data_IF_657718523758
#
_entry.id   IF_657718523758
#
_cell.length_a   1.000
_cell.length_b   1.000
_cell.length_c   1.000
_cell.angle_alpha   90.00
_cell.angle_beta   90.00
_cell.angle_gamma   90.00
#
_symmetry.space_group_name_H-M   'P 1'
#
loop_
_entity.id
_entity.type
_entity.pdbx_description
1 polymer ?
#
# COMPACT_ATOMS: atom_id res chain seq x y z
N UNK A 1 40.30 40.99 86.64
CA UNK A 1 39.25 41.36 86.05
C UNK A 1 39.64 41.65 85.00
N UNK A 2 39.45 40.86 83.77
CA UNK A 2 39.23 41.29 82.09
C UNK A 2 38.31 40.05 81.26
N UNK A 3 36.78 40.25 81.00
CA UNK A 3 36.13 39.11 80.66
C UNK A 3 36.51 39.01 78.52
N UNK A 4 36.59 38.07 78.48
CA UNK A 4 36.99 37.54 77.44
C UNK A 4 35.66 37.24 76.44
N UNK A 5 34.88 37.78 75.41
CA UNK A 5 33.93 37.36 74.66
C UNK A 5 34.12 36.65 73.99
N UNK A 6 33.53 35.21 73.50
CA UNK A 6 33.81 34.53 72.67
C UNK A 6 32.07 34.46 71.57
N UNK A 7 32.81 35.23 70.27
CA UNK A 7 31.96 35.00 69.26
C UNK A 7 31.72 33.95 68.73
N UNK A 8 30.47 33.26 68.18
CA UNK A 8 30.07 32.17 67.91
C UNK A 8 29.31 32.58 67.02
N UNK A 9 29.92 31.97 65.59
CA UNK A 9 29.41 32.54 64.10
C UNK A 9 28.37 31.17 63.86
N UNK A 10 27.24 31.44 63.15
CA UNK A 10 26.22 30.48 63.03
C UNK A 10 26.60 30.45 61.10
N UNK A 11 26.98 29.46 60.78
CA UNK A 11 27.00 28.46 59.41
C UNK A 11 25.51 28.36 59.05
N UNK A 12 25.20 29.18 58.00
CA UNK A 12 24.16 28.96 57.18
C UNK A 12 24.82 27.76 56.15
N UNK A 13 23.82 26.86 56.17
CA UNK A 13 23.35 25.67 55.72
C UNK A 13 22.72 25.78 54.13
N UNK A 14 22.66 26.48 52.87
CA UNK A 14 21.96 26.43 51.98
C UNK A 14 21.39 25.03 51.26
N UNK A 15 20.63 24.77 51.83
CA UNK A 15 19.75 23.33 51.38
C UNK A 15 19.29 24.06 49.80
N UNK A 16 20.09 23.79 48.70
CA UNK A 16 19.53 23.76 47.59
C UNK A 16 18.60 22.82 47.20
N UNK A 17 17.44 23.00 47.37
CA UNK A 17 16.46 22.18 46.42
C UNK A 17 16.60 22.36 44.91
N UNK A 18 17.08 21.44 44.68
CA UNK A 18 16.85 20.41 43.16
C UNK A 18 15.64 20.00 43.06
N UNK A 19 14.67 21.20 41.91
CA UNK A 19 13.22 20.88 41.80
C UNK A 19 13.73 19.83 41.11
N UNK A 20 13.29 18.24 40.74
CA UNK A 20 13.20 17.69 39.89
C UNK A 20 12.14 17.48 39.44
N UNK A 21 12.21 18.15 37.83
CA UNK A 21 10.91 17.99 36.97
C UNK A 21 10.89 16.56 37.00
N UNK A 22 9.16 16.72 37.32
CA UNK A 22 8.41 14.93 37.49
C UNK A 22 7.93 15.61 36.13
N UNK A 23 8.65 14.74 34.87
CA UNK A 23 7.73 14.43 33.73
C UNK A 23 6.12 13.68 34.20
N UNK A 24 4.95 14.63 34.02
CA UNK A 24 3.45 14.11 34.30
C UNK A 24 3.47 13.16 33.29
N UNK A 25 4.09 11.69 33.60
CA UNK A 25 3.55 10.54 33.03
C UNK A 25 2.25 10.48 32.82
N UNK A 26 1.38 11.26 31.63
CA UNK A 26 0.15 10.38 31.49
C UNK A 26 -0.50 9.38 30.86
N UNK A 27 -0.60 8.72 32.16
CA UNK A 27 -0.98 7.32 32.43
C UNK A 27 -2.24 6.63 31.43
N UNK A 28 -2.78 7.55 30.61
CA UNK A 28 -3.52 7.27 29.66
C UNK A 28 -3.40 7.77 28.05
N UNK A 29 -3.58 7.04 27.28
CA UNK A 29 -3.45 7.84 26.07
C UNK A 29 -4.67 9.16 25.47
N UNK A 30 -3.75 10.03 25.47
CA UNK A 30 -5.08 10.90 25.36
C UNK A 30 -4.79 11.93 23.56
N UNK A 31 -6.21 11.47 22.75
CA UNK A 31 -5.75 11.71 21.32
C UNK A 31 -6.41 13.49 21.58
N UNK A 32 -5.42 14.21 20.50
CA UNK A 32 -5.26 15.13 20.17
C UNK A 32 -6.09 15.92 19.09
N UNK A 33 -5.65 15.27 17.96
CA UNK A 33 -6.41 14.81 16.86
C UNK A 33 -6.52 14.50 15.85
N UNK A 34 -7.06 13.71 14.79
CA UNK A 34 -7.48 13.50 13.82
C UNK A 34 -6.24 13.77 12.72
N UNK A 35 -5.01 13.07 12.02
CA UNK A 35 -4.25 13.49 11.14
C UNK A 35 -5.12 12.99 10.02
N UNK A 36 -4.98 14.48 8.95
CA UNK A 36 -5.79 14.18 7.81
C UNK A 36 -5.43 13.31 6.75
N UNK A 37 -6.26 12.68 6.37
CA UNK A 37 -6.06 11.72 5.26
C UNK A 37 -7.40 12.58 4.41
N UNK A 38 -6.75 12.41 3.35
CA UNK A 38 -7.81 13.31 1.92
C UNK A 38 -8.54 12.28 1.10
N UNK A 39 -8.48 10.94 1.20
CA UNK A 39 -8.73 10.02 0.39
C UNK A 39 -8.83 8.69 0.74
N UNK A 40 -8.25 7.85 1.84
CA UNK A 40 -7.88 6.65 2.31
C UNK A 40 -8.91 6.72 3.44
N UNK A 41 -9.70 5.68 3.60
CA UNK A 41 -10.91 5.21 3.92
C UNK A 41 -10.77 3.59 4.94
N UNK A 42 -9.87 3.21 4.43
CA UNK A 42 -9.30 1.89 5.25
C UNK A 42 -7.96 1.80 6.69
N UNK A 43 -7.68 3.11 6.69
CA UNK A 43 -7.43 3.24 7.72
C UNK A 43 -7.80 4.64 8.43
N UNK A 44 -7.41 4.71 9.48
CA UNK A 44 -7.30 6.06 10.53
C UNK A 44 -5.79 6.36 11.66
N UNK A 45 -5.91 7.30 11.87
CA UNK A 45 -4.89 7.69 12.95
C UNK A 45 -5.09 9.08 13.82
N UNK A 46 -5.31 8.54 14.56
CA UNK A 46 -5.21 9.90 16.16
C UNK A 46 -3.71 9.89 16.76
N UNK A 47 -3.61 11.24 16.36
CA UNK A 47 -2.29 11.61 16.83
C UNK A 47 -2.60 12.27 18.34
N UNK A 48 -1.48 11.50 19.43
CA UNK A 48 -1.74 11.82 20.77
C UNK A 48 -1.03 12.36 21.79
N UNK A 49 -1.01 13.02 22.56
CA UNK A 49 -0.34 13.95 23.23
C UNK A 49 0.89 12.75 23.57
N UNK A 50 2.16 14.02 23.30
CA UNK A 50 3.67 12.82 23.52
C UNK A 50 3.87 12.00 22.15
N UNK A 51 3.67 12.98 21.32
CA UNK A 51 3.77 12.65 19.94
C UNK A 51 3.83 11.23 19.64
N UNK A 52 2.64 10.02 20.14
CA UNK A 52 1.97 8.88 19.89
C UNK A 52 1.61 8.94 18.90
N UNK A 53 1.19 7.93 18.18
CA UNK A 53 0.29 8.00 16.65
C UNK A 53 -0.83 6.52 16.97
N UNK A 54 -2.23 6.56 17.28
CA UNK A 54 -3.08 5.33 17.43
C UNK A 54 -3.14 4.91 15.62
N UNK A 55 -3.01 4.10 14.98
CA UNK A 55 -3.12 3.27 13.72
C UNK A 55 -4.27 2.55 13.72
N UNK A 56 -5.77 2.77 13.14
CA UNK A 56 -6.69 1.85 13.17
C UNK A 56 -6.79 1.41 11.91
N UNK A 57 -7.19 -0.51 11.80
CA UNK A 57 -7.30 -0.78 10.09
C UNK A 57 -8.19 -1.88 10.52
N UNK A 58 -9.25 -1.03 10.06
CA UNK A 58 -10.24 -2.83 10.19
C UNK A 58 -10.88 -2.95 11.61
N UNK A 59 -10.94 -2.72 12.74
CA UNK A 59 -10.79 -2.65 13.75
C UNK A 59 -9.55 -2.53 14.79
N UNK A 60 -8.45 -3.35 14.21
CA UNK A 60 -7.44 -3.05 14.90
C UNK A 60 -6.57 -1.96 14.94
N UNK A 61 -6.35 -2.01 16.40
CA UNK A 61 -5.27 -0.60 16.50
C UNK A 61 -3.99 -0.72 16.82
N UNK A 62 -3.20 -0.09 16.39
CA UNK A 62 -1.59 -0.28 16.21
C UNK A 62 -1.53 1.27 17.09
N UNK A 63 -0.50 0.97 18.56
CA UNK A 63 0.31 2.34 18.83
C UNK A 63 1.23 2.36 18.53
N UNK A 64 1.62 3.47 17.45
CA UNK A 64 2.99 3.94 17.16
C UNK A 64 3.50 4.83 18.61
N UNK A 65 4.87 4.45 19.14
CA UNK A 65 4.94 4.54 20.26
C UNK A 65 6.78 5.67 19.93
N UNK A 66 6.89 6.86 19.93
CA UNK A 66 8.22 7.41 19.39
C UNK A 66 9.48 6.70 19.47
N UNK A 67 10.53 6.53 19.30
CA UNK A 67 12.21 6.51 19.54
C UNK A 67 12.25 7.28 20.67
N UNK A 68 12.70 6.74 21.85
CA UNK A 68 12.80 6.80 23.21
C UNK A 68 11.89 7.25 24.33
N UNK A 69 10.70 7.36 23.58
CA UNK A 69 9.31 7.40 24.25
C UNK A 69 8.91 6.21 24.86
N UNK A 70 8.37 6.65 26.69
CA UNK A 70 7.94 5.18 27.53
C UNK A 70 6.89 4.78 26.26
N UNK A 71 6.29 3.42 26.62
CA UNK A 71 4.94 3.09 26.47
C UNK A 71 4.23 3.38 27.75
N UNK A 72 2.53 4.05 27.22
CA UNK A 72 2.17 4.30 28.28
C UNK A 72 1.44 3.16 28.98
N UNK A 73 1.17 3.26 30.34
CA UNK A 73 1.05 2.58 31.44
C UNK A 73 -0.37 1.66 31.21
N UNK A 74 -1.31 2.69 31.05
CA UNK A 74 -2.46 1.84 31.02
C UNK A 74 -3.06 1.95 29.33
N UNK A 75 -2.88 1.00 28.48
CA UNK A 75 -3.68 0.54 27.60
C UNK A 75 -4.71 -0.31 27.09
N UNK A 76 -5.80 0.16 26.22
CA UNK A 76 -6.79 -1.36 25.92
C UNK A 76 -6.10 -2.86 25.63
N UNK A 77 -5.79 -3.66 26.07
CA UNK A 77 -5.69 -4.80 25.88
C UNK A 77 -6.06 -5.39 24.59
N UNK A 78 -6.05 -4.86 23.30
CA UNK A 78 -6.35 -5.00 22.48
C UNK A 78 -5.55 -4.01 21.14
N UNK A 79 -4.83 -3.04 22.12
CA UNK A 79 -3.98 -2.40 21.17
C UNK A 79 -2.41 -2.98 20.98
N UNK A 80 -2.08 -3.51 19.65
CA UNK A 80 -0.94 -3.55 19.23
C UNK A 80 0.71 -2.48 19.56
N UNK A 81 1.42 -2.94 20.35
CA UNK A 81 2.64 -1.45 20.64
C UNK A 81 3.53 -2.16 19.52
N UNK A 82 3.67 -0.54 18.57
CA UNK A 82 4.95 -1.00 17.74
C UNK A 82 5.76 0.21 18.32
N UNK A 83 7.19 -0.08 19.02
CA UNK A 83 7.78 0.73 19.03
C UNK A 83 9.16 1.20 18.08
N UNK A 84 9.27 2.29 17.44
CA UNK A 84 10.34 2.99 16.88
C UNK A 84 11.57 2.74 17.55
N UNK A 85 12.73 2.78 16.79
CA UNK A 85 12.66 2.20 15.18
C UNK A 85 12.07 0.93 14.94
N UNK A 86 11.28 0.76 14.18
CA UNK A 86 10.87 -0.05 13.66
C UNK A 86 11.54 -0.91 12.55
N UNK A 87 12.17 -2.16 12.75
CA UNK A 87 13.25 -2.55 11.95
C UNK A 87 13.09 -4.27 11.96
N UNK A 88 13.37 -4.75 10.76
CA UNK A 88 13.44 -6.19 10.72
C UNK A 88 11.93 -6.45 9.93
N UNK A 89 11.56 -5.42 8.93
CA UNK A 89 10.04 -5.58 8.74
C UNK A 89 10.14 -7.01 7.76
N UNK A 90 9.09 -7.97 8.70
CA UNK A 90 8.62 -9.09 7.18
C UNK A 90 7.69 -8.48 6.80
N UNK A 91 8.02 -8.45 4.74
CA UNK A 91 6.91 -7.85 4.22
C UNK A 91 6.28 -9.17 3.04
N UNK A 92 5.34 -8.93 3.30
CA UNK A 92 4.30 -10.10 2.60
C UNK A 92 3.56 -8.99 1.75
N UNK A 93 3.08 -7.89 2.29
CA UNK A 93 2.32 -6.98 1.23
C UNK A 93 3.25 -6.76 0.06
N UNK A 94 2.88 -7.24 -1.31
CA UNK A 94 4.27 -6.20 -2.17
C UNK A 94 3.75 -5.13 -2.54
N UNK A 95 2.20 -4.35 -2.31
CA UNK A 95 2.01 -3.22 -3.05
C UNK A 95 2.71 -2.43 -1.78
N UNK A 96 3.02 -2.59 -0.51
CA UNK A 96 3.68 -1.99 0.28
C UNK A 96 5.12 -1.89 0.56
N UNK A 97 5.64 -2.27 -0.69
CA UNK A 97 7.27 -2.10 -0.67
C UNK A 97 7.46 -0.82 -1.40
N UNK A 98 6.45 -0.81 -2.40
CA UNK A 98 6.75 0.92 -3.52
C UNK A 98 6.85 2.09 -2.50
N UNK A 99 5.66 2.33 -1.86
CA UNK A 99 5.22 3.20 -0.77
C UNK A 99 6.68 3.26 0.52
N UNK A 100 7.32 2.08 0.87
CA UNK A 100 8.54 2.02 2.02
C UNK A 100 9.85 2.79 0.77
N UNK A 101 9.74 1.81 -0.22
CA UNK A 101 11.30 2.79 -1.23
C UNK A 101 10.76 4.21 -1.70
N UNK A 102 10.05 4.78 -1.64
CA UNK A 102 9.20 6.19 -1.90
C UNK A 102 9.70 7.18 -0.87
N UNK A 103 10.13 6.66 0.25
CA UNK A 103 9.62 7.61 1.43
C UNK A 103 11.20 7.24 1.80
N UNK A 104 12.46 6.38 1.22
CA UNK A 104 13.38 5.99 1.80
C UNK A 104 13.23 5.16 2.90
N UNK A 105 12.39 4.22 2.99
CA UNK A 105 12.65 3.16 4.16
C UNK A 105 13.25 1.86 3.96
N UNK A 106 13.77 1.34 2.89
CA UNK A 106 14.09 0.32 2.19
C UNK A 106 14.79 -0.32 3.18
N UNK A 107 15.90 0.35 4.01
CA UNK A 107 16.52 -0.19 5.44
C UNK A 107 15.76 -1.08 6.77
N UNK A 108 14.54 -0.92 6.52
CA UNK A 108 13.58 -1.38 7.50
C UNK A 108 13.05 -2.48 7.40
N UNK A 109 13.30 -2.96 6.27
CA UNK A 109 12.66 -3.96 5.80
C UNK A 109 14.42 -5.51 5.39
N UNK A 110 13.56 -6.11 6.31
CA UNK A 110 15.30 -7.68 6.16
C UNK A 110 14.75 -8.41 5.95
N UNK A 111 13.09 -8.88 5.91
CA UNK A 111 12.76 -10.46 5.31
C UNK A 111 11.49 -9.61 4.05
N UNK A 112 11.32 -10.74 3.23
CA UNK A 112 10.19 -10.59 2.16
C UNK A 112 9.12 -11.62 2.14
N UNK A 113 8.00 -11.98 1.73
CA UNK A 113 7.19 -13.00 1.13
C UNK A 113 7.35 -13.47 -0.20
N UNK A 114 7.79 -12.32 -0.80
CA UNK A 114 8.20 -12.38 -2.13
C UNK A 114 9.68 -12.42 -2.38
N UNK A 115 9.77 -13.95 -3.42
CA UNK A 115 11.25 -14.22 -4.23
C UNK A 115 11.62 -12.92 -4.95
N UNK A 116 13.37 -13.33 -4.99
CA UNK A 116 13.74 -12.16 -5.84
C UNK A 116 13.55 -11.77 -7.43
N UNK A 117 13.42 -13.07 -7.72
CA UNK A 117 12.69 -13.23 -9.14
C UNK A 117 11.61 -12.34 -9.26
N UNK A 118 10.51 -12.62 -8.36
CA UNK A 118 9.40 -11.81 -8.42
C UNK A 118 9.05 -10.40 -8.25
N UNK A 119 10.10 -10.03 -8.18
CA UNK A 119 10.25 -8.19 -7.74
C UNK A 119 10.77 -7.89 -9.15
N UNK A 120 9.70 -6.61 -9.62
CA UNK A 120 9.65 -5.74 -10.80
C UNK A 120 10.24 -4.47 -9.82
N UNK A 121 10.62 -4.32 -8.63
CA UNK A 121 11.00 -3.04 -7.89
C UNK A 121 12.59 -3.24 -8.11
N UNK A 122 13.24 -2.80 -9.16
CA UNK A 122 14.74 -2.52 -9.16
C UNK A 122 15.54 -2.89 -7.48
N UNK A 123 14.85 -1.49 -6.51
CA UNK A 123 15.76 -1.34 -5.38
C UNK A 123 15.55 -2.84 -4.73
N UNK A 124 14.26 -3.43 -4.76
CA UNK A 124 13.86 -4.68 -3.46
C UNK A 124 14.57 -5.83 -4.14
N UNK A 125 14.51 -5.79 -5.42
CA UNK A 125 15.68 -7.19 -6.17
C UNK A 125 16.68 -7.34 -5.98
N UNK A 126 17.28 -5.76 -6.28
CA UNK A 126 19.13 -5.59 -5.27
C UNK A 126 19.29 -6.19 -4.35
N UNK A 127 18.58 -5.60 -3.43
CA UNK A 127 18.49 -5.37 -2.06
C UNK A 127 18.12 -7.33 -1.67
N UNK A 128 17.35 -8.03 -1.90
CA UNK A 128 17.72 -9.39 -1.69
C UNK A 128 18.95 -9.88 -2.78
N UNK A 129 19.01 -9.65 -3.44
CA UNK A 129 20.61 -10.60 -4.24
C UNK A 129 21.74 -10.46 -3.28
N UNK A 130 21.78 -9.17 -3.20
CA UNK A 130 22.79 -8.51 -2.29
C UNK A 130 23.09 -9.15 -0.72
N UNK A 131 21.75 -10.05 -0.54
CA UNK A 131 21.68 -10.45 0.76
C UNK A 131 21.01 -9.65 1.70
N UNK A 132 20.52 -8.33 1.54
CA UNK A 132 20.02 -7.33 2.75
C UNK A 132 18.34 -7.58 2.97
N UNK A 133 18.18 -8.23 2.48
CA UNK A 133 16.79 -8.81 2.15
C UNK A 133 16.55 -10.41 2.35
N UNK A 134 15.86 -10.80 2.79
CA UNK A 134 15.64 -12.64 2.79
C UNK A 134 14.33 -12.83 2.74
N UNK A 135 14.47 -13.68 1.72
CA UNK A 135 12.86 -14.75 1.58
C UNK A 135 12.76 -15.28 2.43
N UNK A 136 11.39 -15.67 3.45
CA UNK A 136 11.04 -15.34 4.81
C UNK A 136 9.40 -16.61 4.62
N UNK A 137 9.24 -17.29 3.64
CA UNK A 137 8.01 -17.73 2.83
C UNK A 137 6.67 -16.40 2.22
N UNK A 138 5.85 -17.48 2.30
CA UNK A 138 4.61 -16.54 1.54
C UNK A 138 3.56 -16.61 2.38
N UNK A 139 2.95 -15.53 2.59
CA UNK A 139 1.49 -15.34 3.62
C UNK A 139 1.56 -17.09 3.74
N UNK A 140 1.03 -17.79 3.45
CA UNK A 140 0.41 -19.59 3.74
C UNK A 140 1.53 -20.64 4.27
N UNK A 141 2.82 -19.78 4.50
CA UNK A 141 3.57 -21.09 4.40
C UNK A 141 5.09 -19.82 4.83
N UNK A 142 5.24 -19.12 6.13
CA UNK A 142 6.01 -18.02 6.59
C UNK A 142 7.40 -19.14 6.97
N UNK A 143 8.38 -18.96 6.89
CA UNK A 143 9.74 -19.51 7.46
C UNK A 143 9.60 -19.07 8.80
N UNK A 144 8.98 -19.17 10.01
CA UNK A 144 9.43 -18.79 11.42
C UNK A 144 10.53 -18.77 11.97
N UNK A 145 11.30 -19.69 12.03
CA UNK A 145 12.90 -20.10 12.03
C UNK A 145 13.59 -18.55 11.76
N UNK A 146 13.35 -18.49 10.36
CA UNK A 146 14.04 -17.36 10.16
C UNK A 146 13.48 -16.06 10.65
N UNK A 147 12.91 -15.84 10.42
CA UNK A 147 11.45 -14.49 10.80
C UNK A 147 11.99 -14.07 12.39
N UNK A 148 11.83 -15.29 13.38
CA UNK A 148 12.28 -15.29 14.75
C UNK A 148 14.10 -14.84 14.98
N UNK A 149 14.43 -15.65 13.82
CA UNK A 149 16.09 -15.42 14.31
C UNK A 149 16.50 -14.09 13.59
N UNK A 150 15.41 -12.84 12.93
CA UNK A 150 16.00 -11.95 12.57
C UNK A 150 15.59 -10.74 13.50
N UNK A 151 14.53 -11.08 14.38
CA UNK A 151 13.98 -10.38 15.65
C UNK A 151 13.24 -9.25 14.56
N UNK A 152 12.15 -10.17 14.09
CA UNK A 152 11.22 -9.75 13.42
C UNK A 152 10.22 -8.56 14.35
N UNK A 153 10.16 -7.15 13.98
CA UNK A 153 9.64 -5.74 14.48
C UNK A 153 8.34 -6.06 14.46
N UNK A 154 8.02 -6.02 12.84
CA UNK A 154 6.58 -6.16 12.33
C UNK A 154 6.64 -7.21 11.23
N UNK A 155 5.36 -7.57 11.17
CA UNK A 155 4.97 -8.19 10.05
C UNK A 155 3.88 -7.91 9.11
N UNK A 156 4.02 -6.71 8.05
CA UNK A 156 3.05 -6.19 7.14
C UNK A 156 2.64 -7.88 6.04
N UNK A 157 1.43 -8.03 6.54
CA UNK A 157 0.88 -8.93 5.94
C UNK A 157 -0.31 -8.18 4.99
N UNK A 158 -0.71 -8.93 3.62
CA UNK A 158 -1.79 -8.56 2.74
C UNK A 158 -3.21 -9.43 3.10
N UNK A 159 -3.96 -9.17 2.55
CA UNK A 159 -6.07 -9.63 3.17
C UNK A 159 -5.71 -10.94 2.49
N UNK A 160 -4.70 -11.37 1.90
CA UNK A 160 -4.85 -13.49 1.38
C UNK A 160 -4.77 -14.14 2.87
N UNK A 161 -3.95 -13.30 3.99
CA UNK A 161 -3.88 -13.93 5.26
C UNK A 161 -5.08 -14.58 5.85
N UNK A 162 -6.58 -13.99 4.96
CA UNK A 162 -7.61 -14.17 6.18
C UNK A 162 -8.37 -15.42 5.52
N UNK A 163 -7.21 -16.13 4.58
CA UNK A 163 -7.88 -17.43 3.94
C UNK A 163 -6.57 -18.83 4.99
N UNK A 164 -5.92 -17.82 5.81
CA UNK A 164 -4.54 -18.55 7.02
C UNK A 164 -4.89 -18.14 8.09
N UNK A 165 -5.58 -17.98 9.10
CA UNK A 165 -6.01 -16.86 10.65
C UNK A 165 -4.65 -17.74 11.10
N UNK A 166 -4.66 -19.19 11.16
CA UNK A 166 -3.81 -19.55 12.01
C UNK A 166 -2.47 -19.10 11.81
N UNK A 167 -1.79 -18.57 10.67
CA UNK A 167 -0.57 -18.27 10.49
C UNK A 167 -0.43 -16.67 11.06
N UNK A 168 -1.29 -16.03 10.75
CA UNK A 168 -1.53 -15.20 11.89
C UNK A 168 -1.59 -14.94 13.39
N UNK A 169 -2.10 -15.94 13.38
CA UNK A 169 -2.48 -15.80 15.12
C UNK A 169 -0.94 -17.06 15.76
N UNK A 170 -0.52 -17.43 14.72
CA UNK A 170 1.23 -18.28 15.25
C UNK A 170 2.40 -17.03 15.37
N UNK A 171 2.30 -16.11 14.18
CA UNK A 171 3.22 -14.64 14.58
C UNK A 171 2.65 -14.26 15.62
N UNK A 172 1.68 -13.57 16.08
CA UNK A 172 1.35 -12.94 16.95
C UNK A 172 1.60 -13.68 18.44
N UNK A 173 1.10 -15.00 18.58
CA UNK A 173 1.79 -16.08 19.62
C UNK A 173 3.75 -16.14 19.76
N UNK A 174 4.22 -15.52 18.58
CA UNK A 174 5.77 -15.96 18.91
C UNK A 174 6.28 -13.86 18.98
N UNK A 175 5.31 -13.36 19.56
CA UNK A 175 5.39 -11.94 19.60
C UNK A 175 5.83 -10.93 18.65
N UNK A 176 5.31 -11.10 17.16
CA UNK A 176 5.82 -10.81 16.38
C UNK A 176 4.19 -9.58 16.04
N UNK A 177 4.35 -8.57 15.85
CA UNK A 177 2.99 -7.57 15.61
C UNK A 177 2.80 -7.94 14.00
N UNK A 178 1.43 -8.42 13.82
CA UNK A 178 0.70 -8.23 12.84
C UNK A 178 0.21 -7.37 12.27
N UNK A 179 0.62 -6.27 10.97
CA UNK A 179 -0.31 -5.55 10.17
C UNK A 179 -0.89 -6.26 9.28
N UNK A 180 -1.88 -5.80 8.69
CA UNK A 180 -2.63 -6.22 7.75
C UNK A 180 -2.88 -5.48 6.80
N UNK A 181 -2.57 -5.35 5.73
CA UNK A 181 -2.03 -3.78 4.58
C UNK A 181 -3.56 -4.14 3.93
N UNK A 182 -4.48 -3.00 3.57
CA UNK A 182 -5.52 -3.46 2.91
C UNK A 182 -5.66 -2.13 1.40
N UNK A 183 -4.77 -1.39 1.26
CA UNK A 183 -4.53 -0.44 0.03
C UNK A 183 -5.27 -1.20 -1.24
N UNK A 184 -5.55 -2.51 -1.28
CA UNK A 184 -6.18 -2.44 -2.27
C UNK A 184 -7.51 -3.08 -1.61
N UNK A 185 -8.19 -2.42 -0.89
CA UNK A 185 -9.34 -2.16 -0.34
C UNK A 185 -9.95 -0.79 -1.01
N UNK A 186 -8.89 -0.02 -0.83
CA UNK A 186 -9.54 1.28 -1.56
C UNK A 186 -10.28 1.66 -3.06
N UNK A 187 -11.12 2.46 -2.88
CA UNK A 187 -11.89 2.37 -4.45
C UNK A 187 -11.04 3.80 -5.10
N UNK A 188 -10.39 4.37 -4.48
CA UNK A 188 -9.79 5.58 -5.06
C UNK A 188 -8.01 5.08 -4.76
N UNK A 189 -7.89 5.76 -6.64
CA UNK A 189 -6.13 5.53 -6.78
C UNK A 189 -5.33 6.04 -5.93
N UNK A 190 -5.54 7.47 -5.48
CA UNK A 190 -5.28 8.40 -4.43
C UNK A 190 -5.58 8.22 -3.07
N UNK A 191 -6.58 7.45 -2.53
CA UNK A 191 -6.44 6.60 -1.65
C UNK A 191 -5.66 5.59 -1.46
N UNK A 192 -5.72 5.05 -2.46
CA UNK A 192 -4.35 3.37 -2.03
C UNK A 192 -2.77 4.33 -2.06
N UNK A 193 -3.08 5.06 -2.61
CA UNK A 193 -1.12 5.85 -2.39
C UNK A 193 -0.91 6.57 -1.22
N UNK A 194 -2.23 6.73 -0.68
CA UNK A 194 -2.42 7.83 0.46
C UNK A 194 -1.91 7.03 1.70
N UNK A 195 -1.79 5.45 1.47
CA UNK A 195 -1.32 4.09 2.25
C UNK A 195 0.39 5.18 2.48
N UNK A 196 0.85 5.91 1.44
CA UNK A 196 2.28 6.08 1.98
C UNK A 196 2.56 6.59 3.27
N UNK A 197 1.13 7.58 3.64
CA UNK A 197 1.33 8.38 4.90
C UNK A 197 1.21 7.50 5.80
N UNK A 198 0.46 6.19 6.06
CA UNK A 198 1.11 5.03 6.98
C UNK A 198 1.92 4.80 7.48
N UNK A 199 3.25 4.15 6.32
CA UNK A 199 4.30 3.86 6.19
C UNK A 199 5.07 4.93 6.50
N UNK A 200 5.01 6.55 6.94
CA UNK A 200 5.76 7.57 7.06
C UNK A 200 5.70 7.43 8.46
N UNK A 201 4.44 7.31 9.20
CA UNK A 201 4.06 7.48 10.16
C UNK A 201 4.54 5.96 10.94
N UNK A 202 4.98 5.01 10.60
CA UNK A 202 5.38 3.84 11.01
C UNK A 202 6.95 3.89 10.93
N UNK A 203 7.75 4.62 9.97
CA UNK A 203 9.19 4.97 10.38
C UNK A 203 9.46 5.84 10.38
N UNK A 204 8.85 7.07 11.10
CA UNK A 204 9.55 8.09 11.19
C UNK A 204 9.84 9.50 10.26
N UNK A 205 8.88 8.71 9.38
CA UNK A 205 9.08 9.58 7.75
C UNK A 205 7.84 10.42 6.98
N UNK A 206 7.46 10.81 8.34
CA UNK A 206 6.05 11.85 7.73
C UNK A 206 6.47 12.58 7.28
N UNK A 207 7.15 13.08 7.13
CA UNK A 207 7.45 14.48 5.80
C UNK A 207 7.55 14.08 4.42
N UNK A 208 8.77 12.99 4.62
CA UNK A 208 8.97 12.07 2.77
C UNK A 208 7.84 11.73 2.48
N UNK A 209 6.51 11.48 3.50
CA UNK A 209 5.38 10.38 2.86
C UNK A 209 4.35 11.81 2.42
N UNK A 210 4.51 13.14 3.26
CA UNK A 210 3.76 14.04 2.81
C UNK A 210 4.23 14.15 1.29
N UNK A 211 5.57 14.82 1.16
CA UNK A 211 5.90 15.35 -0.49
C UNK A 211 5.46 14.12 -1.17
N UNK A 212 5.64 13.02 -0.73
CA UNK A 212 5.70 11.78 -1.68
C UNK A 212 4.37 12.03 -2.61
N UNK A 213 3.14 11.93 -1.30
CA UNK A 213 1.84 11.85 -1.93
C UNK A 213 1.39 13.01 -2.60
N UNK A 214 1.87 14.16 -2.20
CA UNK A 214 1.78 15.29 -2.59
C UNK A 214 2.37 15.57 -4.38
N UNK A 215 3.38 15.20 -4.73
CA UNK A 215 4.09 14.62 -5.92
C UNK A 215 3.48 13.62 -6.79
N UNK A 216 2.67 12.96 -6.40
CA UNK A 216 1.72 12.01 -7.27
C UNK A 216 0.37 12.77 -7.38
N UNK A 217 -0.52 13.59 -6.48
CA UNK A 217 -1.80 14.39 -6.71
C UNK A 217 -1.45 15.33 -7.44
N UNK A 218 -0.19 15.88 -7.39
CA UNK A 218 0.09 16.97 -8.96
C UNK A 218 0.55 16.68 -9.61
N UNK A 219 1.08 15.20 -10.49
CA UNK A 219 1.11 14.70 -11.34
C UNK A 219 0.08 14.16 -12.09
N UNK A 220 -1.31 14.20 -11.49
CA UNK A 220 -2.68 13.82 -12.32
C UNK A 220 -3.14 15.28 -12.32
N UNK A 221 -3.07 15.70 -11.57
CA UNK A 221 -3.96 17.08 -11.42
C UNK A 221 -4.64 18.16 -13.22
N UNK A 222 -3.45 17.22 -13.77
CA UNK A 222 -3.93 18.56 -14.96
C UNK A 222 -5.47 17.53 -15.56
N UNK A 223 -5.25 16.44 -15.03
CA UNK A 223 -6.75 15.47 -15.91
C UNK A 223 -8.10 15.65 -15.21
N UNK A 224 -8.03 16.48 -14.04
CA UNK A 224 -9.04 16.76 -13.55
C UNK A 224 -10.13 17.37 -14.04
N UNK A 225 -9.64 18.25 -15.25
CA UNK A 225 -10.68 19.71 -15.51
C UNK A 225 -10.92 18.94 -17.02
N UNK A 226 -10.52 17.72 -17.49
CA UNK A 226 -10.61 17.27 -18.78
C UNK A 226 -11.91 16.85 -19.32
N UNK A 227 -12.41 16.99 -20.32
CA UNK A 227 -13.98 16.39 -20.73
C UNK A 227 -13.71 14.87 -21.04
N UNK A 228 -14.60 14.11 -20.66
CA UNK A 228 -14.65 12.97 -20.96
C UNK A 228 -14.43 12.53 -22.51
N UNK A 229 -13.73 11.79 -22.92
CA UNK A 229 -13.01 11.09 -24.21
C UNK A 229 -14.08 10.36 -25.07
N UNK A 230 -15.36 10.46 -24.52
CA UNK A 230 -16.25 8.96 -24.88
C UNK A 230 -16.40 7.77 -25.24
N UNK A 231 -14.78 7.47 -24.79
CA UNK A 231 -14.22 5.74 -25.26
C UNK A 231 -14.42 4.57 -24.00
N UNK A 232 -15.60 3.68 -24.33
CA UNK A 232 -15.73 2.83 -23.69
C UNK A 232 -14.51 1.73 -23.51
N UNK A 233 -13.75 1.17 -22.44
CA UNK A 233 -13.05 0.59 -21.82
C UNK A 233 -12.79 -0.53 -21.29
N UNK A 234 -12.26 -1.75 -21.24
CA UNK A 234 -12.70 -3.49 -20.54
C UNK A 234 -11.19 -3.08 -20.29
N UNK A 235 -10.98 -3.80 -18.71
CA UNK A 235 -9.89 -3.98 -18.42
C UNK A 235 -9.73 -5.00 -17.75
N UNK A 236 -9.17 -6.28 -17.92
CA UNK A 236 -9.58 -7.56 -17.57
C UNK A 236 -8.08 -8.55 -18.36
N UNK A 237 -8.47 -9.91 -17.82
CA UNK A 237 -7.51 -11.54 -17.81
C UNK A 237 -8.16 -12.22 -17.88
N UNK A 238 -7.33 -13.48 -18.80
CA UNK A 238 -8.40 -14.50 -18.91
C UNK A 238 -8.20 -15.48 -18.14
N UNK A 239 -8.38 -16.06 -17.52
CA UNK A 239 -7.91 -17.08 -16.44
C UNK A 239 -7.94 -18.45 -17.18
N UNK A 240 -6.72 -19.75 -16.96
CA UNK A 240 -6.84 -21.00 -17.14
C UNK A 240 -8.09 -21.95 -17.41
N UNK A 241 -9.12 -21.63 -16.61
CA UNK A 241 -10.65 -21.71 -16.30
C UNK A 241 -11.39 -21.93 -17.94
N UNK A 242 -11.06 -20.59 -18.48
CA UNK A 242 -11.28 -20.23 -19.40
C UNK A 242 -12.46 -19.43 -19.09
N UNK A 243 -12.35 -18.44 -17.62
CA UNK A 243 -13.32 -17.00 -17.02
C UNK A 243 -12.83 -15.62 -17.50
N UNK A 244 -13.18 -14.74 -17.87
CA UNK A 244 -12.93 -13.40 -17.63
C UNK A 244 -12.58 -13.06 -16.68
N UNK A 245 -11.27 -12.62 -15.38
CA UNK A 245 -11.55 -11.69 -14.81
C UNK A 245 -11.81 -10.39 -14.89
N UNK A 246 -12.56 -9.93 -14.15
CA UNK A 246 -12.56 -8.27 -14.22
C UNK A 246 -12.68 -7.31 -13.24
N UNK A 247 -12.46 -6.42 -13.17
CA UNK A 247 -12.67 -5.69 -12.13
C UNK A 247 -14.05 -5.18 -11.82
N UNK A 248 -14.58 -5.14 -10.10
CA UNK A 248 -15.97 -4.43 -9.90
C UNK A 248 -15.81 -3.49 -10.23
N UNK A 249 -17.08 -2.33 -10.26
CA UNK A 249 -16.89 -0.95 -10.65
C UNK A 249 -16.81 0.13 -9.76
N UNK A 250 -16.75 -0.37 -8.44
CA UNK A 250 -16.41 0.49 -7.93
C UNK A 250 -14.51 0.12 -6.98
N UNK A 251 -13.80 -0.36 -7.89
CA UNK A 251 -12.97 -0.64 -7.65
C UNK A 251 -11.77 0.24 -8.20
N UNK A 252 -10.71 0.39 -7.41
CA UNK A 252 -9.60 1.77 -8.06
C UNK A 252 -9.13 2.04 -9.08
N UNK A 253 -9.04 0.83 -10.20
CA UNK A 253 -9.23 0.57 -11.66
C UNK A 253 -10.08 1.23 -12.24
N UNK A 254 -11.22 0.97 -11.96
CA UNK A 254 -13.16 1.66 -12.50
C UNK A 254 -12.35 3.08 -12.71
N UNK A 255 -12.17 3.48 -11.61
CA UNK A 255 -11.86 4.96 -11.18
C UNK A 255 -10.58 6.02 -11.55
N UNK A 256 -9.61 4.61 -11.64
CA UNK A 256 -8.01 5.17 -13.08
C UNK A 256 -8.83 5.57 -14.52
N UNK A 257 -9.33 4.56 -14.63
CA UNK A 257 -10.57 4.40 -16.07
C UNK A 257 -10.90 5.94 -16.30
N UNK A 258 -11.87 6.12 -15.26
CA UNK A 258 -13.06 7.21 -15.07
C UNK A 258 -11.73 8.45 -15.31
N UNK A 259 -10.68 8.36 -14.71
CA UNK A 259 -10.13 9.77 -14.19
C UNK A 259 -9.27 9.86 -15.66
N UNK A 260 -8.57 9.33 -16.23
CA UNK A 260 -8.64 9.10 -17.69
C UNK A 260 -9.28 9.32 -18.72
N UNK A 261 -10.42 9.66 -18.76
CA UNK A 261 -11.47 10.20 -19.27
C UNK A 261 -11.72 8.98 -20.19
N UNK A 262 -12.16 7.91 -19.89
CA UNK A 262 -12.68 6.59 -20.23
C UNK A 262 -14.04 6.35 -19.71
N UNK A 263 -15.36 5.16 -20.03
CA UNK A 263 -16.57 4.63 -19.40
C UNK A 263 -15.73 3.47 -19.35
N UNK A 264 -15.58 2.76 -17.80
CA UNK A 264 -15.12 1.37 -17.56
C UNK A 264 -16.79 0.43 -17.99
N UNK A 265 -16.39 -0.69 -18.80
CA UNK A 265 -17.50 -1.40 -19.34
C UNK A 265 -18.22 -2.35 -18.62
N UNK A 266 -17.73 -2.69 -17.27
CA UNK A 266 -18.47 -3.13 -16.19
C UNK A 266 -18.65 -1.67 -14.74
N UNK A 267 -18.73 -1.12 -15.15
CA UNK A 267 -18.70 0.21 -14.10
C UNK A 267 -20.10 0.18 -13.17
N UNK A 268 -21.11 -1.04 -13.82
CA UNK A 268 -22.44 -1.69 -12.83
C UNK A 268 -22.16 -3.36 -12.12
N UNK A 269 -21.15 -3.41 -12.47
CA UNK A 269 -20.55 -4.84 -11.92
C UNK A 269 -20.64 -4.46 -10.36
N UNK A 270 -21.40 -5.50 -9.75
CA UNK A 270 -21.25 -5.81 -8.06
C UNK A 270 -21.10 -7.21 -7.71
N UNK A 271 -20.53 -7.66 -6.97
CA UNK A 271 -20.66 -8.94 -6.75
C UNK A 271 -20.85 -8.98 -4.73
N UNK A 272 -21.88 -8.83 -4.07
CA UNK A 272 -21.72 -8.77 -2.68
C UNK A 272 -21.32 -10.13 -1.82
N UNK A 273 -21.35 -11.45 -2.78
CA UNK A 273 -21.34 -12.44 -2.16
C UNK A 273 -19.30 -12.80 -1.71
N UNK A 274 -18.34 -11.96 -2.55
CA UNK A 274 -17.15 -11.46 -2.32
C UNK A 274 -17.03 -10.72 -2.06
N UNK A 275 -15.75 -10.19 -1.14
CA UNK A 275 -15.35 -9.13 -0.54
C UNK A 275 -13.71 -8.46 -1.63
N UNK A 276 -13.30 -9.52 -2.71
CA UNK A 276 -12.51 -8.99 -3.74
C UNK A 276 -12.99 -7.91 -4.51
N UNK A 277 -11.85 -7.17 -4.51
CA UNK A 277 -12.20 -6.17 -6.11
C UNK A 277 -12.30 -6.75 -7.47
N UNK A 278 -12.54 -8.38 -7.64
CA UNK A 278 -12.56 -8.65 -8.83
C UNK A 278 -13.54 -9.89 -8.81
N UNK A 279 -13.82 -9.69 -9.87
CA UNK A 279 -14.96 -10.76 -10.52
C UNK A 279 -14.81 -11.58 -11.83
N UNK A 280 -14.59 -13.66 -11.46
CA UNK A 280 -14.70 -14.02 -12.22
C UNK A 280 -16.21 -14.36 -13.19
N UNK A 281 -16.12 -13.81 -14.70
CA UNK A 281 -17.22 -13.91 -15.23
C UNK A 281 -17.59 -14.72 -16.16
N UNK A 282 -18.52 -15.33 -16.86
CA UNK A 282 -18.26 -16.30 -17.84
C UNK A 282 -17.66 -15.79 -19.16
N UNK A 283 -17.33 -16.31 -20.40
CA UNK A 283 -17.14 -15.40 -22.04
C UNK A 283 -18.28 -14.90 -22.16
N UNK A 284 -19.36 -15.78 -22.34
CA UNK A 284 -20.46 -15.12 -22.62
C UNK A 284 -21.04 -13.72 -22.26
N UNK A 285 -20.69 -13.36 -20.60
CA UNK A 285 -21.15 -11.97 -20.12
C UNK A 285 -19.78 -11.11 -20.86
N UNK A 286 -18.62 -11.46 -20.14
CA UNK A 286 -17.92 -10.62 -21.05
C UNK A 286 -17.90 -10.22 -22.29
N UNK A 287 -18.24 -10.83 -23.25
CA UNK A 287 -18.50 -10.93 -24.47
C UNK A 287 -19.62 -9.63 -24.97
N UNK A 288 -21.21 -10.03 -23.84
CA UNK A 288 -22.08 -9.80 -24.04
C UNK A 288 -21.60 -7.86 -23.32
N UNK A 289 -20.84 -7.52 -22.36
CA UNK A 289 -20.81 -6.67 -21.90
C UNK A 289 -19.50 -5.73 -22.43
N UNK A 290 -18.51 -6.27 -23.05
CA UNK A 290 -17.41 -5.50 -23.70
C UNK A 290 -16.90 -5.75 -25.64
N UNK A 291 -17.66 -6.52 -26.38
CA UNK A 291 -17.42 -6.64 -27.02
C UNK A 291 -17.48 -5.70 -28.30
N UNK A 292 -18.08 -3.90 -27.61
CA UNK A 292 -18.02 -2.97 -28.61
C UNK A 292 -17.27 -2.13 -27.85
N UNK A 293 -16.16 -2.45 -26.48
CA UNK A 293 -15.36 -1.31 -26.34
C UNK A 293 -14.24 -0.99 -27.07
N UNK A 294 -14.41 0.34 -26.90
CA UNK A 294 -13.50 0.87 -28.07
C UNK A 294 -11.64 0.37 -27.31
N UNK A 295 -11.71 0.32 -26.85
CA UNK A 295 -10.53 0.12 -25.79
C UNK A 295 -10.47 -1.19 -25.40
N UNK A 296 -9.64 -2.47 -25.24
CA UNK A 296 -9.32 -3.31 -24.06
C UNK A 296 -7.69 -3.33 -23.97
N UNK A 297 -7.82 -3.27 -22.40
CA UNK A 297 -6.46 -3.78 -21.28
C UNK A 297 -6.24 -4.56 -20.94
N UNK A 298 -5.79 -5.65 -21.09
CA UNK A 298 -4.99 -7.01 -20.75
C UNK A 298 -4.60 -6.66 -19.35
N UNK A 299 -4.56 -7.13 -18.16
CA UNK A 299 -4.05 -7.16 -17.45
C UNK A 299 -3.26 -8.85 -16.99
N UNK A 300 -1.31 -8.40 -17.32
CA UNK A 300 -0.32 -8.95 -17.44
C UNK A 300 -0.15 -9.60 -15.83
N UNK A 301 -0.58 -8.88 -14.96
CA UNK A 301 -0.19 -9.27 -13.60
C UNK A 301 -0.03 -10.97 -12.98
N UNK A 302 -1.19 -11.70 -13.55
CA UNK A 302 -1.30 -12.69 -12.81
C UNK A 302 -1.03 -14.38 -13.98
N UNK A 303 -1.56 -13.76 -15.36
CA UNK A 303 -1.55 -14.59 -16.50
C UNK A 303 0.13 -14.28 -17.45
N UNK A 304 0.75 -13.07 -17.35
CA UNK A 304 2.09 -12.80 -17.97
C UNK A 304 1.72 -11.67 -18.90
N UNK A 305 2.83 -10.99 -19.47
CA UNK A 305 2.00 -10.22 -20.84
C UNK A 305 2.31 -11.05 -21.70
N UNK A 306 1.43 -10.10 -23.08
CA UNK A 306 0.97 -10.81 -24.15
C UNK A 306 1.95 -9.70 -24.92
N UNK A 307 2.14 -9.85 -25.99
CA UNK A 307 2.89 -9.42 -27.11
C UNK A 307 2.21 -9.06 -28.49
N UNK A 308 1.32 -10.34 -28.68
CA UNK A 308 0.84 -9.79 -30.11
C UNK A 308 -1.07 -10.15 -29.83
N UNK A 309 -1.54 -9.46 -30.71
CA UNK A 309 -3.23 -10.20 -30.51
C UNK A 309 -3.82 -11.39 -30.95
N UNK A 310 -2.25 -12.36 -31.43
CA UNK A 310 -2.43 -13.41 -31.90
C UNK A 310 -2.20 -14.29 -30.70
N UNK A 311 -1.43 -14.27 -30.17
CA UNK A 311 -1.61 -14.73 -28.29
C UNK A 311 -2.81 -14.58 -27.69
N UNK A 312 -3.35 -13.33 -27.96
CA UNK A 312 -4.90 -13.26 -26.90
C UNK A 312 -5.73 -13.58 -27.60
N UNK A 313 -6.25 -13.78 -28.85
CA UNK A 313 -7.09 -14.69 -29.51
C UNK A 313 -6.71 -16.06 -28.95
N UNK A 314 -5.69 -16.83 -29.44
CA UNK A 314 -5.12 -17.98 -28.55
C UNK A 314 -5.65 -18.13 -27.34
N UNK A 315 -5.40 -17.07 -26.32
CA UNK A 315 -6.10 -17.55 -25.00
C UNK A 315 -7.11 -17.15 -25.01
N UNK A 316 -8.36 -16.71 -25.63
CA UNK A 316 -9.61 -16.89 -25.89
C UNK A 316 -10.07 -16.52 -27.22
N UNK A 317 -10.29 -17.44 -28.44
CA UNK A 317 -11.08 -17.36 -29.36
C UNK A 317 -11.95 -16.13 -30.26
N UNK A 318 -12.59 -16.49 -29.09
CA UNK A 318 -14.14 -15.43 -29.03
C UNK A 318 -13.48 -13.54 -29.37
N UNK A 319 -12.59 -13.41 -28.94
CA UNK A 319 -11.88 -11.98 -28.93
C UNK A 319 -12.08 -11.46 -30.11
N UNK A 320 -11.69 -12.27 -31.09
CA UNK A 320 -11.39 -11.92 -32.61
C UNK A 320 -12.84 -11.18 -33.05
N UNK A 321 -13.72 -11.41 -32.30
CA UNK A 321 -14.73 -10.68 -32.81
C UNK A 321 -14.98 -9.15 -31.69
N UNK A 322 -14.23 -8.65 -31.30
CA UNK A 322 -14.23 -7.96 -30.09
C UNK A 322 -13.72 -6.54 -31.33
N UNK A 323 -14.80 -5.47 -31.43
CA UNK A 323 -14.64 -4.12 -31.93
C UNK A 323 -13.12 -3.68 -31.61
N UNK A 324 -12.31 -3.63 -30.44
CA UNK A 324 -11.25 -3.23 -29.91
C UNK A 324 -9.89 -4.31 -30.33
N UNK A 325 -10.37 -5.68 -31.04
CA UNK A 325 -8.94 -6.37 -31.37
C UNK A 325 -9.35 -6.31 -33.43
N UNK A 326 -10.22 -5.37 -33.90
CA UNK A 326 -10.22 -5.53 -35.24
C UNK A 326 -9.83 -4.16 -35.51
N UNK A 327 -10.05 -3.56 -34.82
CA UNK A 327 -9.39 -1.84 -34.70
C UNK A 327 -7.93 -1.82 -34.22
N UNK A 328 -7.71 -2.89 -33.94
CA UNK A 328 -5.90 -3.17 -33.25
C UNK A 328 -5.52 -2.16 -32.14
N UNK A 329 -6.91 -1.44 -31.70
CA UNK A 329 -6.90 -1.14 -30.00
C UNK A 329 -6.61 -2.12 -29.00
N UNK A 330 -5.76 -2.72 -28.90
CA UNK A 330 -5.81 -3.44 -27.64
C UNK A 330 -4.72 -3.25 -26.90
N UNK A 331 -4.58 -3.16 -25.42
CA UNK A 331 -3.49 -2.78 -24.49
C UNK A 331 -2.56 -4.25 -23.14
N UNK A 332 -1.51 -4.45 -23.35
CA UNK A 332 -1.13 -5.18 -22.10
C UNK A 332 -0.31 -4.01 -21.52
N UNK A 333 -0.88 -4.67 -20.33
CA UNK A 333 -0.19 -3.88 -18.80
C UNK A 333 1.35 -4.25 -18.93
N UNK A 334 2.19 -3.75 -18.12
CA UNK A 334 3.84 -4.31 -17.67
C UNK A 334 3.18 -4.98 -15.84
N UNK A 335 3.94 -6.03 -15.80
CA UNK A 335 3.44 -6.88 -15.07
C UNK A 335 3.56 -6.50 -13.09
N UNK A 336 4.64 -5.19 -13.46
CA UNK A 336 5.32 -4.76 -12.41
C UNK A 336 3.86 -3.79 -12.15
N UNK A 337 2.49 -3.54 -12.59
CA UNK A 337 1.53 -2.72 -12.53
C UNK A 337 0.92 -2.47 -10.93
N UNK A 338 0.92 -4.05 -9.85
CA UNK A 338 0.84 -3.93 -8.72
C UNK A 338 1.78 -3.85 -7.74
N UNK A 339 2.83 -3.65 -8.66
CA UNK A 339 3.54 -3.49 -7.17
C UNK A 339 4.57 -2.23 -6.86
N UNK A 340 3.91 -1.34 -8.25
CA UNK A 340 4.22 0.20 -8.31
C UNK A 340 3.29 1.31 -7.93
N UNK A 341 2.87 1.00 -6.70
CA UNK A 341 1.56 1.24 -6.43
C UNK A 341 1.49 3.17 -6.35
N UNK A 342 3.05 3.11 -6.18
CA UNK A 342 3.56 5.09 -6.47
C UNK A 342 3.36 5.55 -7.47
N UNK A 343 3.59 4.64 -8.36
CA UNK A 343 3.37 5.21 -9.88
C UNK A 343 2.04 4.99 -10.41
N UNK A 344 1.05 4.43 -9.88
CA UNK A 344 -0.57 4.59 -10.94
C UNK A 344 -0.15 5.90 -11.34
N UNK A 345 -0.29 7.47 -11.29
CA UNK A 345 -0.32 8.37 -12.01
C UNK A 345 0.15 8.30 -13.05
N UNK A 346 1.43 7.37 -13.30
CA UNK A 346 1.73 7.25 -14.78
C UNK A 346 0.77 6.40 -15.68
N UNK A 347 0.35 5.23 -14.66
CA UNK A 347 -0.58 4.54 -15.93
C UNK A 347 -1.89 5.20 -15.92
N UNK A 348 -2.38 6.47 -15.00
CA UNK A 348 -3.79 7.01 -15.35
C UNK A 348 -3.53 8.04 -16.60
N UNK A 349 -1.86 8.30 -16.53
CA UNK A 349 -2.02 9.48 -18.02
C UNK A 349 -1.19 8.93 -19.30
N UNK A 350 -1.14 7.33 -18.86
CA UNK A 350 -1.04 6.35 -20.40
C UNK A 350 -2.35 5.97 -20.96
N UNK A 351 -3.39 6.11 -20.06
CA UNK A 351 -4.73 5.49 -20.28
C UNK A 351 -5.55 7.31 -21.28
N UNK A 352 -4.66 7.96 -20.76
CA UNK A 352 -5.17 9.40 -20.99
C UNK A 352 -4.74 9.30 -22.41
N UNK A 353 -3.41 9.36 -22.70
CA UNK A 353 -3.19 9.26 -23.89
C UNK A 353 -3.89 8.06 -25.35
N UNK A 354 -3.17 6.85 -24.60
CA UNK A 354 -4.22 5.67 -25.35
C UNK A 354 -5.91 6.16 -25.76
N UNK A 355 -6.31 7.06 -24.81
CA UNK A 355 -8.13 7.63 -25.07
C UNK A 355 -7.88 8.54 -25.86
N UNK A 356 -7.29 9.61 -25.92
CA UNK A 356 -7.29 10.51 -26.58
C UNK A 356 -6.48 10.20 -28.16
N UNK A 357 -5.62 9.92 -27.86
CA UNK A 357 -4.75 9.80 -29.02
C UNK A 357 -4.99 8.41 -29.90
N UNK A 358 -5.32 7.35 -29.68
CA UNK A 358 -5.38 6.26 -30.25
C UNK A 358 -4.65 4.88 -30.71
N UNK A 359 -3.06 5.68 -30.69
CA UNK A 359 -2.06 5.66 -30.67
C UNK A 359 -0.68 5.87 -30.40
N UNK A 360 -0.71 6.64 -29.63
CA UNK A 360 0.54 7.39 -28.69
C UNK A 360 1.73 6.95 -29.17
N UNK A 361 2.86 6.92 -29.19
CA UNK A 361 4.02 6.74 -29.28
C UNK A 361 4.41 5.50 -28.08
N UNK A 362 4.95 4.85 -28.60
CA UNK A 362 5.55 3.47 -27.47
C UNK A 362 6.05 4.12 -26.02
N UNK A 363 7.05 5.17 -26.48
CA UNK A 363 7.83 5.39 -25.66
C UNK A 363 7.40 6.58 -25.07
N UNK A 364 6.55 7.08 -25.34
CA UNK A 364 5.92 7.64 -24.31
C UNK A 364 5.21 7.33 -23.05
N UNK A 365 4.96 5.96 -23.27
CA UNK A 365 4.15 4.91 -22.39
C UNK A 365 4.74 4.49 -20.85
N UNK A 366 4.75 4.38 -20.18
CA UNK A 366 5.17 3.26 -19.11
C UNK A 366 5.07 2.01 -18.87
N UNK A 367 3.45 2.11 -18.73
CA UNK A 367 2.96 0.43 -18.08
C UNK A 367 1.56 0.07 -18.97
N UNK A 368 1.65 0.64 -20.38
CA UNK A 368 1.26 0.14 -21.34
C UNK A 368 1.66 0.18 -22.40
N UNK A 369 1.68 -1.52 -23.41
CA UNK A 369 2.35 -2.03 -24.64
C UNK A 369 1.13 -2.13 -25.50
N UNK A 370 1.16 -1.56 -26.30
CA UNK A 370 0.16 -1.71 -27.51
C UNK A 370 0.61 -2.98 -27.98
N UNK A 371 -0.63 -4.41 -28.21
CA UNK A 371 -0.45 -5.59 -29.04
C UNK A 371 -0.38 -5.38 -30.33
N UNK A 372 0.42 -6.05 -31.59
CA UNK A 372 0.31 -6.41 -32.95
C UNK A 372 -0.07 -7.37 -33.20
#
# INVERSE_FOLDING_TARGET
>A
MKRTLLLTLPALLLAGCAAASESTQTDALTIENRYPLDYAQQFTVDECAGGYSLITIDGSRYLVVPEGAAVPAELDGDIVVLQQPIENIYLVSSSAMDPIISIGGLGAVALSGTQAENWYLDAARTAMEQGQIVYAGKYSAPDYETILAADCGLAIENTMIYHTPEVKEQLEKFGVPVLVERSSYESDPLARMEWVKLYGILLGKTNEAERVFADAEQRIAPLADKAPTGKTVAFFSITSNNLATVRKGGDYVAEMIRMAGGSYAFADLTDSGNNLATVNISLEDFYAGAKDADVLIYNSTIEGELCSIDELIAKCPMLAAFKAVQSGNVWCTAQSLFQQSMELPDLILDMNKVFTEGNPNADELKFLTKLQ
#
